data_IF_757106709968
#
_entry.id   IF_757106709968
#
_cell.length_a   1.000
_cell.length_b   1.000
_cell.length_c   1.000
_cell.angle_alpha   90.00
_cell.angle_beta   90.00
_cell.angle_gamma   90.00
#
_symmetry.space_group_name_H-M   'P 1'
#
loop_
_entity.id
_entity.type
_entity.pdbx_description
1 polymer ?
#
# COMPACT_ATOMS: atom_id res chain seq x y z
N UNK A 1 -65.93 -35.04 -10.22
CA UNK A 1 -65.17 -34.28 -11.03
C UNK A 1 -64.79 -32.80 -10.99
N UNK A 2 -63.72 -32.47 -10.27
CA UNK A 2 -63.90 -31.30 -9.46
C UNK A 2 -64.23 -29.71 -10.16
N UNK A 3 -64.67 -28.95 -9.05
CA UNK A 3 -64.50 -27.45 -9.32
C UNK A 3 -63.30 -26.68 -9.60
N UNK A 4 -63.22 -25.87 -10.36
CA UNK A 4 -62.40 -24.62 -9.80
C UNK A 4 -61.85 -23.72 -8.39
N UNK A 5 -61.13 -23.86 -7.92
CA UNK A 5 -61.00 -22.86 -7.26
C UNK A 5 -59.54 -21.71 -7.42
N UNK A 6 -60.17 -20.52 -8.41
CA UNK A 6 -59.17 -19.65 -8.12
C UNK A 6 -58.83 -18.74 -6.50
N UNK A 7 -57.75 -18.35 -5.92
CA UNK A 7 -57.76 -17.63 -5.18
C UNK A 7 -56.44 -18.00 -4.04
N UNK A 8 -55.41 -18.24 -4.38
CA UNK A 8 -54.00 -17.25 -3.07
C UNK A 8 -52.85 -17.20 -3.95
N UNK A 9 -52.32 -17.07 -5.16
CA UNK A 9 -50.89 -16.73 -5.48
C UNK A 9 -50.89 -15.05 -5.85
N UNK A 10 -50.96 -14.55 -4.57
CA UNK A 10 -50.24 -13.36 -4.21
C UNK A 10 -49.77 -12.96 -2.62
N UNK A 11 -49.31 -12.42 -2.53
CA UNK A 11 -47.93 -12.66 -1.30
C UNK A 11 -46.90 -13.88 -1.60
N UNK A 12 -45.73 -13.92 -1.60
CA UNK A 12 -44.98 -12.56 -1.37
C UNK A 12 -43.52 -12.61 -2.65
N UNK A 13 -43.49 -11.86 -3.57
CA UNK A 13 -42.82 -11.25 -4.52
C UNK A 13 -41.38 -10.15 -4.33
N UNK A 14 -40.71 -10.90 -3.94
CA UNK A 14 -39.62 -9.53 -4.12
C UNK A 14 -38.69 -9.31 -2.62
N UNK A 15 -38.37 -10.28 -1.31
CA UNK A 15 -37.50 -10.39 -0.69
C UNK A 15 -36.17 -9.65 -1.59
N UNK A 16 -35.79 -8.55 -1.97
CA UNK A 16 -34.69 -8.06 -3.12
C UNK A 16 -33.66 -8.06 -1.54
N UNK A 17 -32.32 -9.55 -1.70
CA UNK A 17 -31.52 -9.47 -1.08
C UNK A 17 -30.66 -8.90 -1.76
N UNK A 18 -30.79 -7.26 -1.14
CA UNK A 18 -30.14 -5.66 -1.37
C UNK A 18 -28.66 -6.02 -1.00
N UNK A 19 -28.02 -7.24 -1.51
CA UNK A 19 -26.51 -6.60 -1.91
C UNK A 19 -25.89 -5.54 -2.26
N UNK A 20 -26.34 -4.59 -0.81
CA UNK A 20 -24.76 -3.93 -1.47
C UNK A 20 -23.93 -3.40 -2.32
N UNK A 21 -23.67 -3.12 -3.47
CA UNK A 21 -22.43 -3.80 -3.96
C UNK A 21 -21.31 -2.83 -3.24
N UNK A 22 -20.39 -3.91 -2.61
CA UNK A 22 -19.14 -3.29 -1.99
C UNK A 22 -18.53 -2.50 -2.98
N UNK A 23 -18.30 -1.09 -2.81
CA UNK A 23 -17.72 -0.10 -3.70
C UNK A 23 -16.20 -0.88 -3.93
N UNK A 24 -15.88 -1.11 -5.12
CA UNK A 24 -14.77 -1.64 -5.78
C UNK A 24 -13.66 -0.76 -5.45
N UNK A 25 -12.88 -1.07 -4.57
CA UNK A 25 -11.79 -0.27 -4.04
C UNK A 25 -10.58 -0.32 -4.83
N UNK A 26 -10.36 1.45 -5.79
CA UNK A 26 -9.40 1.03 -6.25
C UNK A 26 -8.07 0.73 -5.61
N UNK A 27 -7.39 -0.63 -6.64
CA UNK A 27 -6.08 -0.96 -6.50
C UNK A 27 -5.14 -0.24 -5.81
N UNK A 28 -4.53 -0.66 -4.75
CA UNK A 28 -3.21 0.73 -4.24
C UNK A 28 -2.29 0.00 -5.21
N UNK A 29 -1.23 0.52 -5.95
CA UNK A 29 -0.36 0.29 -6.53
C UNK A 29 0.86 1.72 -6.33
N UNK A 30 2.18 1.37 -6.78
CA UNK A 30 3.16 2.32 -7.05
C UNK A 30 2.68 3.51 -8.27
N UNK A 31 2.90 4.66 -7.60
CA UNK A 31 1.96 5.64 -8.32
C UNK A 31 3.63 6.44 -9.64
N UNK A 32 3.04 5.94 -10.81
CA UNK A 32 4.23 6.27 -11.91
C UNK A 32 4.55 7.98 -12.49
N UNK A 33 3.30 8.81 -11.35
CA UNK A 33 3.50 9.68 -11.71
C UNK A 33 3.92 10.54 -10.31
N UNK A 34 4.20 9.64 -9.62
CA UNK A 34 5.34 10.01 -8.40
C UNK A 34 6.68 9.13 -7.86
N UNK A 35 7.33 9.01 -8.83
CA UNK A 35 8.35 8.27 -8.86
C UNK A 35 9.57 9.46 -9.06
N UNK A 36 11.07 8.53 -8.71
CA UNK A 36 12.47 9.15 -9.23
C UNK A 36 12.40 9.54 -10.48
N UNK A 37 12.91 10.36 -10.86
CA UNK A 37 13.72 10.02 -12.46
C UNK A 37 14.60 9.11 -12.68
N UNK A 38 15.51 8.10 -11.69
CA UNK A 38 15.66 6.70 -12.35
C UNK A 38 14.87 5.62 -11.40
N UNK A 39 13.73 5.67 -11.17
CA UNK A 39 12.83 4.76 -10.84
C UNK A 39 12.23 3.94 -11.78
N UNK A 40 11.95 2.94 -11.69
CA UNK A 40 11.73 1.67 -13.02
C UNK A 40 10.53 1.01 -12.20
N UNK A 41 9.35 1.31 -12.78
CA UNK A 41 8.10 0.26 -11.95
C UNK A 41 7.90 -0.61 -12.97
N UNK A 42 7.32 -1.89 -12.43
CA UNK A 42 7.34 -3.14 -13.15
C UNK A 42 6.28 -4.05 -12.36
N UNK A 43 5.60 -5.38 -13.25
CA UNK A 43 4.86 -6.00 -12.67
C UNK A 43 3.69 -5.11 -12.15
N UNK A 44 2.85 -4.62 -13.16
CA UNK A 44 1.66 -4.10 -13.19
C UNK A 44 1.81 -3.09 -11.78
N UNK A 45 2.88 -2.24 -11.61
CA UNK A 45 2.57 -1.10 -10.49
C UNK A 45 3.51 -1.82 -9.28
N UNK A 46 3.75 -3.18 -9.10
CA UNK A 46 3.96 -4.01 -7.75
C UNK A 46 5.51 -4.06 -7.52
N UNK A 47 6.12 -3.68 -8.12
CA UNK A 47 7.78 -3.77 -7.92
C UNK A 47 8.69 -2.55 -8.39
N UNK A 48 9.30 -1.84 -7.94
CA UNK A 48 10.06 -1.30 -7.65
C UNK A 48 11.55 -1.20 -8.04
N UNK A 49 12.59 -0.76 -8.63
CA UNK A 49 13.85 -0.84 -8.85
C UNK A 49 14.51 0.48 -9.33
N UNK A 50 15.45 0.27 -9.46
CA UNK A 50 16.67 1.44 -9.68
C UNK A 50 17.13 2.15 -8.66
N UNK A 51 17.17 3.47 -9.16
CA UNK A 51 17.52 4.68 -7.96
C UNK A 51 16.41 5.31 -7.76
N UNK A 52 16.01 6.42 -6.62
CA UNK A 52 15.15 7.00 -6.36
C UNK A 52 14.18 6.46 -5.62
N UNK A 53 12.74 6.84 -4.98
CA UNK A 53 11.28 6.75 -4.18
C UNK A 53 10.04 6.82 -5.21
N UNK A 54 9.32 6.19 -4.10
CA UNK A 54 8.21 6.45 -5.39
C UNK A 54 7.05 6.16 -4.34
N UNK A 55 5.86 7.39 -3.92
CA UNK A 55 4.47 7.27 -3.81
C UNK A 55 3.89 6.05 -4.08
N UNK A 56 2.81 5.70 -2.73
CA UNK A 56 1.70 4.87 -3.16
C UNK A 56 0.55 6.04 -4.59
N UNK A 57 -0.14 5.01 -5.28
CA UNK A 57 -1.45 6.27 -5.85
C UNK A 57 -2.50 6.43 -4.65
N UNK A 58 -2.56 6.21 -3.39
CA UNK A 58 -3.23 6.41 -2.50
C UNK A 58 -2.80 6.90 -1.24
N UNK A 59 -3.52 7.78 -0.65
CA UNK A 59 -2.66 8.67 0.60
C UNK A 59 -3.31 7.80 2.04
N UNK A 60 -2.26 7.82 3.05
CA UNK A 60 -3.20 7.00 4.08
C UNK A 60 -4.39 8.05 4.85
N UNK A 61 -5.65 7.99 4.31
CA UNK A 61 -6.43 8.40 4.78
C UNK A 61 -7.46 8.08 5.64
N UNK A 62 -6.85 7.11 6.60
CA UNK A 62 -7.68 6.25 7.54
C UNK A 62 -6.73 5.89 8.56
N UNK A 63 -7.37 5.77 9.88
CA UNK A 63 -6.80 5.82 11.04
C UNK A 63 -6.01 5.11 11.49
N UNK A 64 -5.84 3.80 10.66
CA UNK A 64 -4.70 2.38 11.16
C UNK A 64 -4.83 2.40 9.26
N UNK A 65 -3.58 1.83 9.49
CA UNK A 65 -3.34 1.12 7.91
C UNK A 65 -2.21 0.34 7.65
N UNK A 66 -2.09 -0.52 6.71
CA UNK A 66 -1.23 -1.50 6.59
C UNK A 66 -0.50 -2.07 5.31
N UNK A 67 0.34 -2.38 4.93
CA UNK A 67 0.86 -2.68 4.06
C UNK A 67 2.34 -3.31 3.98
N UNK A 68 2.71 -3.80 3.03
CA UNK A 68 3.93 -4.94 3.13
C UNK A 68 4.68 -4.17 2.07
N UNK A 69 6.14 -4.71 2.12
CA UNK A 69 7.04 -4.89 0.76
C UNK A 69 7.78 -6.14 1.27
N UNK A 70 7.90 -7.17 0.06
CA UNK A 70 8.83 -8.16 -0.17
C UNK A 70 10.14 -7.57 -0.81
N UNK A 71 11.20 -8.01 -0.06
CA UNK A 71 12.36 -7.59 -0.50
C UNK A 71 12.87 -8.99 -1.22
N UNK A 72 13.01 -8.44 -2.70
CA UNK A 72 13.24 -8.88 -3.58
C UNK A 72 15.04 -9.48 -3.72
N UNK A 73 15.36 -8.23 -3.81
CA UNK A 73 16.89 -8.32 -3.40
C UNK A 73 17.25 -7.23 -2.75
N UNK A 74 18.11 -7.43 -1.58
CA UNK A 74 18.90 -6.71 -1.33
C UNK A 74 19.68 -5.64 -1.89
N UNK A 75 20.49 -4.36 -0.79
CA UNK A 75 20.85 -3.44 -1.68
C UNK A 75 20.67 -2.33 -0.71
N UNK A 76 20.36 -0.76 -1.28
CA UNK A 76 19.78 -0.07 -0.53
C UNK A 76 18.26 0.75 -0.64
N UNK A 77 17.80 0.28 0.47
CA UNK A 77 16.48 1.15 0.19
C UNK A 77 15.88 1.61 1.38
N UNK A 78 14.78 1.70 1.44
CA UNK A 78 13.97 2.18 2.60
C UNK A 78 12.16 2.03 2.11
N UNK A 79 11.25 1.80 3.29
CA UNK A 79 10.43 1.93 3.10
C UNK A 79 9.34 2.71 4.39
N UNK A 80 8.39 3.16 4.29
CA UNK A 80 7.52 4.22 5.35
C UNK A 80 6.57 4.87 4.60
N UNK A 81 6.88 6.26 5.46
CA UNK A 81 5.71 7.19 4.78
C UNK A 81 6.47 8.75 4.28
N UNK A 82 5.99 9.04 3.69
CA UNK A 82 6.15 10.40 2.94
C UNK A 82 5.03 11.64 2.62
N UNK A 83 5.44 12.69 2.80
CA UNK A 83 4.53 13.51 1.90
C UNK A 83 4.57 13.71 0.72
N UNK A 84 3.56 14.08 -0.14
CA UNK A 84 3.96 14.82 -1.33
C UNK A 84 4.85 15.69 -1.92
N UNK A 85 5.73 16.58 -0.98
CA UNK A 85 6.75 17.38 -1.07
C UNK A 85 7.84 16.64 -0.67
N UNK A 86 8.32 15.36 -0.74
CA UNK A 86 9.41 14.30 -0.86
C UNK A 86 10.44 14.20 -1.42
N UNK A 87 11.53 15.08 -1.60
CA UNK A 87 12.60 14.55 -3.03
C UNK A 87 12.74 13.28 -3.44
N UNK A 88 11.89 12.94 -4.07
CA UNK A 88 12.11 11.18 -4.62
C UNK A 88 13.31 10.89 -5.04
N UNK A 89 14.17 11.89 -5.85
CA UNK A 89 15.31 11.84 -5.63
C UNK A 89 16.06 11.73 -4.52
N UNK A 90 16.30 11.70 -3.67
CA UNK A 90 17.22 11.51 -2.73
C UNK A 90 16.98 10.23 -2.06
N UNK A 91 18.64 9.50 -1.89
CA UNK A 91 18.60 8.86 -1.01
C UNK A 91 20.02 8.78 -0.25
N UNK A 92 19.62 8.15 1.19
CA UNK A 92 17.96 7.48 1.55
C UNK A 92 17.52 8.67 1.77
N UNK A 93 15.78 8.13 1.76
CA UNK A 93 15.19 9.03 2.45
C UNK A 93 15.27 9.06 3.81
N UNK A 94 14.26 10.17 4.34
CA UNK A 94 13.87 9.98 6.02
C UNK A 94 15.63 11.29 6.55
N UNK A 95 15.58 12.72 5.30
CA UNK A 95 16.92 13.57 5.32
C UNK A 95 16.35 14.58 6.05
N UNK A 96 14.75 14.92 5.86
CA UNK A 96 13.96 15.96 6.04
C UNK A 96 12.82 15.86 6.16
N UNK A 97 11.69 16.74 6.78
CA UNK A 97 10.85 16.35 7.75
C UNK A 97 9.36 15.68 5.96
N UNK A 98 9.41 15.62 5.45
CA UNK A 98 8.43 15.19 4.61
C UNK A 98 8.84 13.29 4.42
N UNK A 99 9.76 12.77 5.15
CA UNK A 99 9.87 11.38 4.92
C UNK A 99 10.29 10.73 5.98
N UNK A 100 9.22 9.35 6.71
CA UNK A 100 9.89 9.16 7.73
C UNK A 100 9.79 7.50 7.29
N UNK A 101 10.97 6.68 7.20
CA UNK A 101 11.40 5.94 6.68
C UNK A 101 12.14 4.49 7.59
N UNK A 102 11.81 3.23 7.72
CA UNK A 102 13.17 2.28 7.76
C UNK A 102 13.46 1.99 7.11
N UNK A 103 15.54 2.23 6.61
CA UNK A 103 16.37 1.78 6.28
C UNK A 103 16.52 0.31 6.39
N UNK A 104 17.68 0.18 5.21
CA UNK A 104 18.48 -1.65 4.90
C UNK A 104 19.18 -2.13 5.88
N UNK A 105 19.20 -1.23 7.19
CA UNK A 105 20.01 -1.22 7.86
C UNK A 105 19.55 -1.53 9.52
N UNK A 106 17.94 -1.62 9.14
CA UNK A 106 17.19 -1.23 10.31
C UNK A 106 16.65 -0.60 11.08
N UNK A 107 17.24 0.91 10.51
CA UNK A 107 17.14 2.09 11.11
C UNK A 107 16.32 2.85 10.49
N UNK A 108 15.60 3.47 11.52
CA UNK A 108 13.97 4.19 11.37
C UNK A 108 14.50 5.87 11.61
N UNK A 109 14.51 6.78 10.18
CA UNK A 109 15.02 8.39 10.24
C UNK A 109 13.68 9.09 9.90
N UNK A 110 14.16 9.97 10.66
CA UNK A 110 13.34 11.57 10.12
C UNK A 110 14.02 12.57 10.69
N UNK A 111 14.04 13.80 9.28
CA UNK A 111 14.66 15.13 9.55
C UNK A 111 16.12 14.42 9.74
N UNK A 112 16.47 13.69 9.16
CA UNK A 112 18.05 13.39 9.15
C UNK A 112 18.60 12.78 11.10
N UNK A 113 17.76 12.77 11.62
CA UNK A 113 17.77 12.02 12.94
C UNK A 113 17.11 10.14 12.63
N UNK A 114 18.30 9.26 13.63
CA UNK A 114 17.45 8.54 14.04
C UNK A 114 16.77 8.32 15.06
N UNK A 115 15.77 7.90 14.60
CA UNK A 115 14.44 7.92 15.83
C UNK A 115 14.70 6.43 16.65
N UNK A 116 14.91 5.40 15.86
CA UNK A 116 14.56 3.96 16.47
C UNK A 116 15.82 2.97 15.70
N UNK A 117 15.94 1.90 16.03
CA UNK A 117 16.50 1.07 15.26
C UNK A 117 16.39 -0.35 15.73
N UNK A 118 16.09 -1.69 14.98
CA UNK A 118 15.74 -2.76 14.97
C UNK A 118 16.95 -3.48 16.01
N UNK A 119 17.16 -4.52 16.72
CA UNK A 119 17.97 -4.95 17.31
C UNK A 119 18.84 -5.85 15.97
N UNK A 120 19.91 -6.00 16.54
CA UNK A 120 20.76 -6.41 15.10
C UNK A 120 20.58 -8.36 15.05
N UNK A 121 19.83 -8.93 15.26
CA UNK A 121 19.25 -10.32 14.89
C UNK A 121 17.93 -9.92 14.66
N UNK A 122 17.26 -9.00 14.17
CA UNK A 122 16.29 -9.16 13.26
C UNK A 122 15.97 -7.83 12.18
N UNK A 123 17.53 -7.82 11.12
CA UNK A 123 17.99 -6.94 10.61
C UNK A 123 17.13 -7.38 9.76
N UNK A 124 16.20 -6.88 8.03
CA UNK A 124 15.35 -7.51 7.37
C UNK A 124 16.47 -7.71 6.37
N UNK A 125 16.00 -9.20 6.05
CA UNK A 125 17.25 -10.00 4.78
C UNK A 125 15.94 -10.07 3.88
N UNK A 126 17.04 -10.44 2.83
CA UNK A 126 16.39 -10.74 1.34
C UNK A 126 15.63 -11.85 1.38
N UNK A 127 14.05 -11.80 0.50
CA UNK A 127 12.95 -12.60 0.89
C UNK A 127 12.09 -12.59 1.74
N UNK A 128 12.13 -11.48 2.73
CA UNK A 128 11.62 -10.96 3.53
C UNK A 128 10.53 -10.01 3.58
N UNK A 129 9.69 -10.16 4.45
CA UNK A 129 8.18 -9.34 4.42
C UNK A 129 8.20 -8.40 5.46
N UNK A 130 8.56 -7.35 4.92
CA UNK A 130 8.40 -6.16 6.04
C UNK A 130 7.36 -4.85 5.58
#
# INVERSE_FOLDING_TARGET
MAASVFCCFSWCRDGGAGHIPLKEMPAVHLDTQRMGTDVVIVKNGRRICGTGGCLANAPLHQNKSYFEFKIQSTGIWGIGVATQKANLNQIPLGRDVHSLVIRNDGALYYNNEEKNRLPANSLPQEGDVV
#
